data_IF_668640823799
#
_entry.id   IF_668640823799
#
_cell.length_a   1.000
_cell.length_b   1.000
_cell.length_c   1.000
_cell.angle_alpha   90.00
_cell.angle_beta   90.00
_cell.angle_gamma   90.00
#
_symmetry.space_group_name_H-M   'P 1'
#
loop_
_entity.id
_entity.type
_entity.pdbx_description
1 polymer ?
#
# COMPACT_ATOMS: atom_id res chain seq x y z
N UNK A 1 -45.81 -17.88 -8.46
CA UNK A 1 -44.82 -17.69 -9.49
C UNK A 1 -43.63 -16.68 -8.70
N UNK A 2 -42.70 -16.68 -7.30
CA UNK A 2 -42.11 -15.83 -6.78
C UNK A 2 -40.33 -16.54 -6.27
N UNK A 3 -40.32 -17.31 -7.04
CA UNK A 3 -38.72 -17.90 -7.03
C UNK A 3 -38.20 -17.85 -8.03
N UNK A 4 -38.30 -17.32 -9.02
CA UNK A 4 -37.85 -17.24 -10.77
C UNK A 4 -36.98 -15.83 -10.98
N UNK A 5 -37.14 -14.76 -10.20
CA UNK A 5 -36.90 -13.72 -10.32
C UNK A 5 -35.37 -13.36 -10.01
N UNK A 6 -35.37 -13.92 -8.24
CA UNK A 6 -34.24 -13.96 -7.33
C UNK A 6 -32.53 -14.69 -8.01
N UNK A 7 -32.38 -15.77 -9.06
CA UNK A 7 -31.36 -16.03 -9.90
C UNK A 7 -31.29 -15.08 -10.85
N UNK A 8 -32.13 -14.63 -11.26
CA UNK A 8 -31.95 -13.52 -12.45
C UNK A 8 -31.61 -11.95 -12.08
N UNK A 9 -31.91 -11.89 -10.78
CA UNK A 9 -31.20 -10.56 -9.73
C UNK A 9 -29.82 -10.57 -9.59
N UNK A 10 -29.29 -11.97 -9.07
CA UNK A 10 -28.53 -11.85 -8.60
C UNK A 10 -27.37 -12.27 -9.72
N UNK A 11 -27.74 -12.89 -10.80
CA UNK A 11 -27.22 -12.70 -12.25
C UNK A 11 -27.00 -11.48 -12.72
N UNK A 12 -27.96 -10.99 -12.58
CA UNK A 12 -27.85 -9.41 -12.81
C UNK A 12 -26.95 -8.24 -12.10
N UNK A 13 -26.86 -8.29 -10.67
CA UNK A 13 -26.10 -7.88 -10.02
C UNK A 13 -24.47 -8.19 -9.89
N UNK A 14 -24.35 -9.39 -9.89
CA UNK A 14 -22.81 -10.23 -10.51
C UNK A 14 -22.53 -9.26 -11.84
N UNK A 15 -23.26 -9.75 -12.85
CA UNK A 15 -22.74 -9.24 -14.07
C UNK A 15 -22.57 -7.33 -14.36
N UNK A 16 -23.49 -6.46 -13.49
CA UNK A 16 -23.47 -5.23 -12.97
C UNK A 16 -22.15 -5.17 -11.93
N UNK A 17 -21.59 -5.85 -11.36
CA UNK A 17 -20.32 -5.62 -10.59
C UNK A 17 -19.16 -6.09 -11.19
N UNK A 18 -19.02 -6.69 -12.07
CA UNK A 18 -18.32 -7.68 -13.05
C UNK A 18 -17.90 -6.17 -14.20
N UNK A 19 -18.91 -5.21 -14.84
CA UNK A 19 -19.04 -4.22 -15.65
C UNK A 19 -18.34 -3.74 -14.93
N UNK A 20 -19.06 -2.66 -13.72
CA UNK A 20 -18.44 -1.99 -12.82
C UNK A 20 -17.04 -1.87 -12.62
N UNK A 21 -16.42 -3.58 -12.01
CA UNK A 21 -15.29 -3.66 -11.95
C UNK A 21 -14.19 -3.65 -13.69
N UNK A 22 -14.96 -3.73 -14.31
CA UNK A 22 -13.86 -3.52 -15.40
C UNK A 22 -13.72 -2.52 -16.02
N UNK A 23 -15.24 -1.50 -15.84
CA UNK A 23 -14.83 -0.09 -16.26
C UNK A 23 -14.27 1.08 -15.58
N UNK A 24 -14.40 0.48 -14.30
CA UNK A 24 -13.59 1.12 -13.23
C UNK A 24 -11.89 0.70 -13.23
N UNK A 25 -11.28 -0.26 -13.60
CA UNK A 25 -10.14 -0.73 -14.01
C UNK A 25 -9.56 0.11 -15.23
N UNK A 26 -10.37 0.06 -16.25
CA UNK A 26 -9.81 0.75 -17.57
C UNK A 26 -9.79 2.63 -17.38
N UNK A 27 -10.81 2.96 -15.86
CA UNK A 27 -10.40 4.33 -16.18
C UNK A 27 -9.25 4.35 -14.99
N UNK A 28 -9.28 3.30 -13.85
CA UNK A 28 -7.81 3.53 -13.44
C UNK A 28 -6.58 3.24 -14.32
N UNK A 29 -6.70 2.31 -15.40
CA UNK A 29 -5.33 2.28 -16.14
C UNK A 29 -5.34 3.63 -17.09
N UNK A 30 -6.40 4.20 -17.53
CA UNK A 30 -6.58 5.41 -18.30
C UNK A 30 -5.84 6.43 -17.58
N UNK A 31 -6.71 6.71 -16.07
CA UNK A 31 -5.99 7.77 -14.75
C UNK A 31 -4.50 7.29 -14.52
N UNK A 32 -3.51 5.90 -14.93
CA UNK A 32 -2.47 5.90 -14.81
C UNK A 32 -1.61 6.09 -15.72
N UNK A 33 -1.78 5.90 -17.44
CA UNK A 33 -1.56 6.48 -18.03
C UNK A 33 -1.60 7.76 -18.79
N UNK A 34 -1.91 8.60 -17.45
CA UNK A 34 -2.23 10.24 -18.04
C UNK A 34 -1.28 10.62 -16.90
N UNK A 35 -0.92 9.84 -15.94
CA UNK A 35 -0.35 10.56 -15.21
C UNK A 35 1.26 11.55 -15.22
N UNK A 36 0.99 12.09 -14.66
CA UNK A 36 2.74 12.97 -15.28
C UNK A 36 3.85 12.54 -14.50
N UNK A 37 5.08 12.31 -14.91
CA UNK A 37 5.96 11.38 -14.76
C UNK A 37 6.50 11.80 -13.02
N UNK A 38 6.25 13.18 -12.58
CA UNK A 38 6.11 13.32 -11.00
C UNK A 38 5.60 12.86 -10.50
N UNK A 39 3.96 12.48 -10.80
CA UNK A 39 2.97 11.89 -10.31
C UNK A 39 2.94 10.79 -9.97
N UNK A 40 3.27 10.01 -11.11
CA UNK A 40 3.76 8.19 -11.22
C UNK A 40 4.87 7.88 -10.37
N UNK A 41 6.26 9.10 -10.04
CA UNK A 41 6.59 8.64 -9.25
C UNK A 41 6.59 8.48 -7.44
N UNK A 42 5.62 9.33 -7.08
CA UNK A 42 5.08 9.76 -5.85
C UNK A 42 3.86 8.45 -5.86
N UNK A 43 3.34 8.18 -6.87
CA UNK A 43 2.27 6.88 -6.70
C UNK A 43 3.13 5.41 -7.09
N UNK A 44 3.92 5.77 -7.46
CA UNK A 44 5.43 4.09 -7.55
C UNK A 44 5.79 4.26 -6.11
N UNK A 45 5.85 5.16 -5.44
CA UNK A 45 6.35 4.97 -3.97
C UNK A 45 5.10 4.64 -2.90
N UNK A 46 3.94 4.99 -3.28
CA UNK A 46 3.08 4.23 -2.63
C UNK A 46 2.75 3.18 -2.56
N UNK A 47 2.53 2.73 -3.67
CA UNK A 47 2.94 0.60 -3.81
C UNK A 47 3.72 0.37 -3.58
N UNK A 48 5.21 0.88 -3.33
CA UNK A 48 6.26 0.07 -2.96
C UNK A 48 5.77 -0.18 -1.36
N UNK A 49 5.49 1.18 -0.48
CA UNK A 49 5.05 1.23 0.73
C UNK A 49 4.12 -0.03 1.10
N UNK A 50 2.71 0.31 0.52
CA UNK A 50 1.93 -0.44 0.52
C UNK A 50 2.35 -2.38 0.71
N UNK A 51 3.23 -2.67 -0.62
CA UNK A 51 3.17 -3.87 -0.73
C UNK A 51 4.64 -4.31 0.29
N UNK A 52 5.43 -3.58 1.17
CA UNK A 52 6.38 -3.80 1.66
C UNK A 52 5.72 -4.03 3.29
N UNK A 53 4.72 -3.22 3.21
CA UNK A 53 3.48 -2.88 4.80
C UNK A 53 3.15 -4.17 4.89
N UNK A 54 2.30 -4.78 3.71
CA UNK A 54 1.41 -6.22 3.40
C UNK A 54 2.30 -7.62 3.57
N UNK A 55 3.56 -7.50 2.93
CA UNK A 55 4.39 -8.58 3.08
C UNK A 55 4.85 -8.61 4.37
N UNK A 56 5.15 -7.45 5.40
CA UNK A 56 5.52 -7.64 6.81
C UNK A 56 4.43 -8.35 7.96
N UNK A 57 3.02 -7.46 7.15
CA UNK A 57 1.69 -7.92 8.16
C UNK A 57 1.86 -9.63 7.82
N UNK A 58 2.32 -10.48 7.30
CA UNK A 58 2.15 -11.99 7.07
C UNK A 58 2.94 -12.54 7.59
N UNK A 59 4.08 -12.14 8.41
CA UNK A 59 5.25 -12.32 9.15
C UNK A 59 4.55 -12.38 10.60
N UNK A 60 4.59 -13.17 11.14
CA UNK A 60 4.35 -13.46 12.35
C UNK A 60 5.65 -12.79 13.72
N UNK A 61 4.97 -12.49 14.67
CA UNK A 61 5.93 -11.73 15.38
C UNK A 61 6.90 -10.84 15.21
N UNK A 62 6.29 -10.24 14.45
CA UNK A 62 7.09 -8.41 14.09
C UNK A 62 6.54 -7.81 15.14
N UNK A 63 7.54 -7.13 15.52
CA UNK A 63 7.26 -5.98 16.36
C UNK A 63 6.15 -4.67 15.66
N UNK A 64 5.28 -4.12 16.67
CA UNK A 64 4.30 -3.28 16.16
C UNK A 64 4.65 -1.63 15.48
N UNK A 65 6.18 -1.41 16.09
CA UNK A 65 6.62 0.11 15.73
C UNK A 65 6.53 -0.54 14.22
N UNK A 66 7.38 -1.58 13.71
CA UNK A 66 7.42 -1.96 12.12
C UNK A 66 6.03 -1.10 10.97
N UNK A 67 5.08 -1.63 11.68
CA UNK A 67 3.60 -1.36 10.99
C UNK A 67 3.53 0.25 11.07
N UNK A 68 3.69 0.66 12.23
CA UNK A 68 3.95 1.90 12.40
C UNK A 68 4.53 3.22 11.65
N UNK A 69 5.76 2.62 11.34
CA UNK A 69 6.10 3.59 10.25
C UNK A 69 6.45 3.17 9.06
N UNK A 70 5.90 1.95 8.63
CA UNK A 70 5.56 1.80 6.89
C UNK A 70 3.99 2.88 6.78
N UNK A 71 3.16 2.61 8.19
CA UNK A 71 1.94 3.60 8.59
C UNK A 71 2.25 5.30 8.29
N UNK A 72 3.10 5.57 8.58
CA UNK A 72 3.50 6.73 8.80
C UNK A 72 4.45 7.30 7.28
N UNK A 73 5.14 6.64 6.79
CA UNK A 73 5.69 6.47 5.12
C UNK A 73 4.38 6.33 4.09
N UNK A 74 3.75 5.88 4.34
CA UNK A 74 1.82 5.93 3.91
C UNK A 74 1.31 7.35 3.56
N UNK A 75 1.17 7.47 5.61
CA UNK A 75 0.91 9.01 5.64
C UNK A 75 1.09 10.08 4.80
N UNK A 76 2.75 10.14 5.02
CA UNK A 76 3.50 11.05 4.16
C UNK A 76 3.44 11.12 2.36
N UNK A 77 3.60 9.89 1.96
CA UNK A 77 3.54 9.91 0.68
C UNK A 77 1.52 10.55 0.39
N UNK A 78 0.98 10.12 1.14
CA UNK A 78 -0.74 11.06 0.52
C UNK A 78 -0.40 11.89 0.85
N UNK A 79 -0.02 12.58 1.46
CA UNK A 79 0.87 13.71 1.72
C UNK A 79 0.93 15.00 0.46
N UNK A 80 2.22 14.16 0.27
CA UNK A 80 2.96 14.87 -1.10
C UNK A 80 1.87 14.68 -2.35
N UNK A 81 1.49 13.47 -2.49
CA UNK A 81 0.63 13.05 -3.92
C UNK A 81 -0.86 14.21 -3.76
N UNK A 82 -1.15 14.52 -2.25
CA UNK A 82 -2.41 15.60 -2.81
C UNK A 82 -1.78 17.33 -2.65
N UNK A 83 -0.41 17.24 -2.11
CA UNK A 83 0.35 18.22 -2.23
C UNK A 83 1.06 19.05 -3.80
N UNK A 84 1.16 18.01 -4.79
CA UNK A 84 1.21 17.65 -5.88
C UNK A 84 0.39 17.94 -6.67
N UNK A 85 -0.81 17.11 -6.66
CA UNK A 85 -1.98 17.82 -7.62
C UNK A 85 -2.28 19.33 -7.00
N UNK A 86 -2.24 19.40 -6.03
CA UNK A 86 -2.37 21.38 -5.76
C UNK A 86 -1.12 21.73 -6.47
N UNK A 87 -0.69 21.45 -7.00
CA UNK A 87 0.65 22.32 -7.06
C UNK A 87 1.57 22.78 -6.27
N UNK A 88 1.27 22.57 -5.18
CA UNK A 88 2.65 22.94 -3.93
C UNK A 88 3.62 22.45 -3.90
N UNK A 89 4.85 22.42 -4.68
CA UNK A 89 6.06 21.83 -4.80
C UNK A 89 6.75 21.84 -3.98
N UNK A 90 6.76 22.78 -3.52
CA UNK A 90 7.84 22.54 -2.38
C UNK A 90 7.99 22.07 -0.90
N UNK A 91 6.46 21.70 -0.15
CA UNK A 91 5.80 21.11 0.02
C UNK A 91 5.56 19.27 -0.12
N UNK A 92 5.14 19.16 -2.06
CA UNK A 92 5.31 17.94 -2.46
C UNK A 92 6.76 17.46 -2.02
N UNK A 93 8.15 18.04 -2.16
CA UNK A 93 9.56 17.60 -2.05
C UNK A 93 9.37 17.18 -0.15
N UNK A 94 9.09 18.01 0.34
CA UNK A 94 9.20 17.67 1.42
C UNK A 94 8.44 16.22 1.91
N UNK A 95 7.09 16.11 2.19
CA UNK A 95 6.58 14.88 2.13
C UNK A 95 7.21 14.09 1.70
N UNK A 96 7.60 14.12 0.43
CA UNK A 96 7.93 12.85 -0.37
C UNK A 96 9.25 12.07 0.00
N UNK A 97 10.51 13.58 0.57
CA UNK A 97 11.36 12.61 1.21
C UNK A 97 11.19 12.45 2.76
N UNK A 98 10.13 12.63 3.36
CA UNK A 98 9.80 12.28 4.80
C UNK A 98 9.23 10.52 4.03
N UNK A 99 8.42 10.49 3.55
CA UNK A 99 8.04 9.56 3.01
C UNK A 99 8.71 8.23 2.86
N UNK A 100 9.84 8.58 2.08
CA UNK A 100 11.00 7.77 1.69
C UNK A 100 12.22 7.75 2.69
N UNK A 101 12.09 8.20 3.80
CA UNK A 101 12.84 8.10 5.08
C UNK A 101 12.14 7.29 5.83
N UNK A 102 10.80 7.55 5.83
CA UNK A 102 9.89 6.36 7.03
C UNK A 102 10.33 4.93 6.19
N UNK A 103 9.73 4.80 5.10
CA UNK A 103 10.13 3.48 4.11
C UNK A 103 11.30 2.92 4.45
N UNK A 104 12.13 3.35 4.39
CA UNK A 104 13.59 2.99 4.32
C UNK A 104 14.33 2.56 5.74
N UNK A 105 13.76 3.53 7.23
CA UNK A 105 13.45 2.99 8.36
C UNK A 105 12.75 2.07 8.43
N UNK A 106 11.39 1.59 7.81
CA UNK A 106 11.01 0.72 8.12
C UNK A 106 11.63 -0.65 7.49
N UNK A 107 11.99 -1.25 6.58
CA UNK A 107 12.62 -1.43 5.60
C UNK A 107 13.91 -1.99 6.40
N UNK A 108 14.68 -1.34 7.06
CA UNK A 108 15.83 -1.18 8.15
C UNK A 108 15.44 -2.35 9.42
N UNK A 109 14.72 -1.64 9.82
CA UNK A 109 14.25 -2.14 11.24
C UNK A 109 13.38 -3.55 11.42
N UNK A 110 12.71 -3.88 10.03
CA UNK A 110 11.94 -5.06 9.94
C UNK A 110 13.20 -6.11 9.47
N UNK A 111 14.06 -5.97 9.12
CA UNK A 111 14.98 -7.00 8.79
C UNK A 111 16.08 -6.99 10.13
N UNK A 112 16.39 -5.61 11.01
CA UNK A 112 16.93 -6.14 12.36
C UNK A 112 15.83 -6.59 13.15
N UNK A 113 14.88 -6.88 12.74
CA UNK A 113 14.26 -7.32 14.04
C UNK A 113 14.61 -8.93 13.96
N UNK A 114 13.81 -9.22 12.45
CA UNK A 114 14.57 -10.40 11.60
C UNK A 114 15.31 -11.45 12.28
N UNK A 115 16.72 -10.88 12.25
CA UNK A 115 17.67 -10.91 12.72
C UNK A 115 18.02 -11.39 13.91
N UNK A 116 16.96 -10.57 14.85
CA UNK A 116 17.04 -10.38 16.33
C UNK A 116 16.42 -11.49 16.27
N UNK A 117 15.46 -11.78 16.33
CA UNK A 117 14.27 -13.07 16.35
C UNK A 117 14.90 -13.90 16.09
N UNK A 118 15.67 -14.75 14.80
CA UNK A 118 16.67 -16.04 14.69
C UNK A 118 17.53 -15.75 15.55
N UNK A 119 18.38 -14.86 15.93
CA UNK A 119 19.69 -15.04 16.82
C UNK A 119 19.00 -15.68 18.43
N UNK A 120 17.41 -15.49 18.25
CA UNK A 120 16.80 -15.66 20.06
C UNK A 120 17.04 -17.00 19.23
N UNK A 121 16.02 -17.09 18.17
CA UNK A 121 15.22 -18.64 18.28
C UNK A 121 16.93 -19.52 18.52
N UNK A 122 17.85 -19.49 17.55
CA UNK A 122 18.72 -19.88 17.81
C UNK A 122 19.71 -20.74 19.56
N UNK A 123 19.67 -19.15 19.95
CA UNK A 123 19.67 -19.37 21.64
C UNK A 123 19.18 -20.36 22.78
N UNK A 124 17.73 -19.89 21.73
CA UNK A 124 16.70 -20.77 22.92
C UNK A 124 16.88 -22.34 22.51
N UNK A 125 16.80 -23.28 21.45
CA UNK A 125 17.32 -24.01 20.91
C UNK A 125 18.99 -24.71 21.20
N UNK A 126 19.92 -23.90 21.69
CA UNK A 126 20.73 -24.50 22.12
C UNK A 126 21.32 -24.66 24.03
N UNK A 127 19.95 -24.21 24.75
CA UNK A 127 19.70 -24.47 25.77
C UNK A 127 18.84 -25.61 26.45
#
# INVERSE_FOLDING_TARGET
MKNADLPLFEQAQERLGDSVSAVFAEFLRERVANLKPEEATIVGLLNEIARAREAASKERNLPEFIDAEYAEAETYGNKALKSFQRGEIRKTKVMFYAATTYKQKADRDLREAKELLEKMAEMLNRA
#
